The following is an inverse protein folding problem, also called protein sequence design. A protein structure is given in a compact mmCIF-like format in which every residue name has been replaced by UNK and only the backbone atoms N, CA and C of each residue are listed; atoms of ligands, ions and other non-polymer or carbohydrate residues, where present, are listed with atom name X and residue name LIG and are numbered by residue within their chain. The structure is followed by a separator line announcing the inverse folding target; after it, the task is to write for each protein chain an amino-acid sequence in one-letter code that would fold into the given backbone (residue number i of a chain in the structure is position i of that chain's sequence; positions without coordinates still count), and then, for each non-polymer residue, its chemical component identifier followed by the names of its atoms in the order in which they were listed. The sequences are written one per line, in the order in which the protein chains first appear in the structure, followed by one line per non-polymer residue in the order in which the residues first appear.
data_IF_901073173855
#
_entry.id   IF_901073173855
#
_cell.length_a   1.000
_cell.length_b   1.000
_cell.length_c   1.000
_cell.angle_alpha   90.00
_cell.angle_beta   90.00
_cell.angle_gamma   90.00
#
_symmetry.space_group_name_H-M   'P 1'
#
loop_
_entity.id
_entity.type
_entity.pdbx_description
1 polymer ?
#
# COMPACT_ATOMS: atom_id res chain seq x y z
N UNK A 1 -10.33 -34.15 20.85
CA UNK A 1 -10.75 -35.80 21.55
C UNK A 1 -10.08 -36.67 20.61
N UNK A 2 -9.31 -37.49 20.92
CA UNK A 2 -8.55 -38.65 20.32
C UNK A 2 -9.13 -39.47 19.74
N UNK A 3 -9.02 -39.83 18.69
CA UNK A 3 -9.79 -41.51 17.73
C UNK A 3 -8.61 -42.36 17.42
N UNK A 4 -7.66 -42.92 17.98
CA UNK A 4 -6.84 -44.01 17.63
C UNK A 4 -6.82 -44.89 18.46
N UNK A 5 -7.52 -45.96 18.27
CA UNK A 5 -7.63 -47.22 18.69
C UNK A 5 -7.52 -48.07 17.47
N UNK A 6 -6.74 -49.67 17.58
CA UNK A 6 -6.51 -50.38 16.85
C UNK A 6 -5.66 -51.36 17.11
N UNK A 7 -5.36 -52.15 17.99
CA UNK A 7 -3.97 -53.10 17.90
C UNK A 7 -3.88 -54.51 17.04
N UNK A 8 -3.12 -54.43 16.01
CA UNK A 8 -2.98 -56.16 15.62
C UNK A 8 -1.86 -56.16 15.05
N UNK A 9 -1.02 -57.22 15.27
CA UNK A 9 0.52 -57.44 15.34
C UNK A 9 0.26 -58.24 13.81
N UNK A 10 1.61 -58.79 12.95
CA UNK A 10 2.21 -59.40 12.02
C UNK A 10 1.51 -60.13 10.85
N UNK A 11 1.86 -59.96 9.78
CA UNK A 11 2.26 -60.66 8.72
C UNK A 11 2.92 -60.45 7.41
N UNK A 12 3.94 -60.70 6.96
CA UNK A 12 5.10 -60.34 6.02
C UNK A 12 4.07 -61.21 4.80
N UNK A 13 3.81 -60.81 3.66
CA UNK A 13 3.55 -61.51 2.11
C UNK A 13 3.87 -60.21 1.10
N UNK A 14 5.03 -60.12 0.55
CA UNK A 14 5.56 -59.80 -0.78
C UNK A 14 4.50 -60.56 -1.99
N UNK A 15 3.41 -59.52 -2.32
CA UNK A 15 2.70 -60.06 -3.66
C UNK A 15 3.06 -58.41 -5.19
N UNK A 16 3.76 -58.42 -5.80
CA UNK A 16 4.03 -57.85 -7.09
C UNK A 16 2.63 -58.11 -7.94
N UNK A 17 2.15 -56.60 -7.92
CA UNK A 17 0.82 -55.89 -9.07
C UNK A 17 1.08 -55.37 -9.34
N UNK A 18 1.28 -55.19 -10.54
CA UNK A 18 1.68 -54.39 -11.66
C UNK A 18 0.11 -53.78 -12.20
N UNK A 19 -0.04 -52.63 -11.97
CA UNK A 19 -1.02 -51.61 -12.00
C UNK A 19 -0.79 -50.47 -12.78
N UNK A 20 -0.67 -50.50 -14.01
CA UNK A 20 -0.40 -49.50 -14.82
C UNK A 20 -1.80 -48.43 -14.61
N UNK A 21 -1.80 -47.70 -13.79
CA UNK A 21 -2.97 -46.29 -13.75
C UNK A 21 -2.01 -44.96 -14.91
N UNK A 22 -2.89 -44.91 -15.81
CA UNK A 22 -2.87 -43.89 -16.50
C UNK A 22 -3.32 -42.75 -15.93
N UNK A 23 -2.42 -42.16 -14.89
CA UNK A 23 -2.83 -40.98 -14.32
C UNK A 23 -2.93 -39.56 -15.45
N UNK A 24 -4.44 -39.79 -16.12
CA UNK A 24 -5.02 -37.87 -17.05
C UNK A 24 -4.66 -37.27 -16.10
N UNK A 25 -3.68 -36.68 -15.46
CA UNK A 25 -3.15 -35.71 -14.70
C UNK A 25 -4.00 -34.18 -15.35
N UNK A 26 -5.06 -33.53 -14.76
CA UNK A 26 -5.46 -32.69 -15.91
C UNK A 26 -4.68 -31.25 -16.11
N UNK A 27 -4.30 -30.92 -17.39
CA UNK A 27 -3.16 -29.96 -17.32
C UNK A 27 -4.03 -28.77 -18.17
N UNK A 28 -5.47 -28.69 -17.68
CA UNK A 28 -6.40 -27.67 -18.60
C UNK A 28 -6.50 -26.67 -17.71
N UNK A 29 -6.55 -26.48 -16.62
CA UNK A 29 -6.88 -25.72 -15.39
C UNK A 29 -5.78 -24.29 -15.20
N UNK A 30 -4.31 -24.34 -14.93
CA UNK A 30 -3.48 -23.64 -14.48
C UNK A 30 -3.56 -22.34 -15.78
N UNK A 31 -3.65 -23.06 -16.92
CA UNK A 31 -3.79 -22.30 -18.08
C UNK A 31 -4.41 -21.02 -18.04
N UNK A 32 -5.96 -21.69 -17.76
CA UNK A 32 -7.20 -20.49 -17.71
C UNK A 32 -7.07 -19.78 -16.80
N UNK A 33 -6.52 -19.90 -15.39
CA UNK A 33 -5.74 -19.16 -13.95
C UNK A 33 -5.13 -18.21 -14.36
N UNK A 34 -4.00 -18.52 -14.72
CA UNK A 34 -3.31 -17.53 -15.55
C UNK A 34 -3.85 -16.38 -16.65
N UNK A 35 -4.28 -17.13 -16.95
CA UNK A 35 -5.25 -15.80 -18.56
C UNK A 35 -6.00 -15.17 -17.86
N UNK A 36 -6.86 -15.87 -16.78
CA UNK A 36 -7.58 -14.50 -16.32
C UNK A 36 -7.43 -13.60 -15.20
N UNK A 37 -6.27 -14.21 -14.45
CA UNK A 37 -5.45 -12.48 -13.52
C UNK A 37 -4.73 -12.07 -14.53
N UNK A 38 -4.25 -12.70 -15.76
CA UNK A 38 -3.20 -11.52 -16.70
C UNK A 38 -4.61 -10.76 -17.13
N UNK A 39 -5.57 -11.15 -17.79
CA UNK A 39 -6.86 -10.29 -18.16
C UNK A 39 -7.29 -9.32 -16.90
N UNK A 40 -7.34 -9.43 -15.55
CA UNK A 40 -7.82 -8.62 -14.73
C UNK A 40 -7.12 -7.75 -14.78
N UNK A 41 -5.48 -7.68 -13.78
CA UNK A 41 -4.14 -6.88 -14.32
C UNK A 41 -4.40 -5.95 -15.13
N UNK A 42 -4.36 -6.46 -16.94
CA UNK A 42 -4.21 -5.65 -18.24
C UNK A 42 -5.41 -4.94 -17.87
N UNK A 43 -6.63 -5.08 -17.53
CA UNK A 43 -8.22 -4.21 -17.31
C UNK A 43 -7.71 -3.14 -16.53
N UNK A 44 -6.76 -3.46 -15.18
CA UNK A 44 -6.57 -2.37 -14.11
C UNK A 44 -5.64 -1.38 -14.74
N UNK A 45 -4.45 -2.15 -15.63
CA UNK A 45 -3.59 -1.34 -15.92
C UNK A 45 -4.19 -0.13 -17.22
N UNK A 46 -5.22 -0.22 -17.79
CA UNK A 46 -6.02 0.47 -18.99
C UNK A 46 -6.31 1.50 -18.58
N UNK A 47 -7.39 0.89 -17.03
CA UNK A 47 -7.58 2.28 -15.93
C UNK A 47 -6.74 3.03 -15.70
N UNK A 48 -6.04 2.69 -14.86
CA UNK A 48 -4.94 3.50 -14.52
C UNK A 48 -4.21 4.54 -15.24
N UNK A 49 -4.08 3.94 -16.46
CA UNK A 49 -3.42 5.09 -17.48
C UNK A 49 -4.29 6.23 -17.93
N UNK A 50 -5.76 5.71 -17.96
CA UNK A 50 -6.70 6.69 -17.72
C UNK A 50 -6.74 7.75 -16.81
N UNK A 51 -6.50 7.20 -15.40
CA UNK A 51 -6.45 7.99 -14.19
C UNK A 51 -4.97 8.89 -14.45
N UNK A 52 -4.01 8.13 -14.90
CA UNK A 52 -3.08 9.41 -14.59
C UNK A 52 -2.68 10.07 -16.06
N UNK A 53 -3.35 9.80 -16.90
CA UNK A 53 -3.60 11.09 -17.98
C UNK A 53 -4.49 11.71 -17.45
N UNK A 54 -5.70 11.99 -16.64
CA UNK A 54 -6.25 13.00 -15.97
C UNK A 54 -5.46 13.56 -14.77
N UNK A 55 -5.18 12.75 -14.19
CA UNK A 55 -3.59 13.96 -12.84
C UNK A 55 -3.03 14.10 -13.71
N UNK A 56 -2.45 14.10 -14.81
CA UNK A 56 -1.11 14.91 -15.28
C UNK A 56 -1.81 16.09 -15.86
N UNK A 57 -2.85 15.91 -16.93
CA UNK A 57 -3.56 16.76 -17.21
C UNK A 57 -4.15 17.97 -16.22
N UNK A 58 -4.46 17.82 -14.89
CA UNK A 58 -5.16 18.72 -14.21
C UNK A 58 -3.47 19.10 -13.27
N UNK A 59 -2.51 19.19 -13.37
CA UNK A 59 -1.47 18.77 -12.56
C UNK A 59 -1.60 18.54 -11.14
N UNK A 60 -2.38 17.31 -10.66
CA UNK A 60 -2.97 16.21 -10.00
C UNK A 60 -1.72 15.96 -9.15
N UNK A 61 -0.76 15.97 -8.30
CA UNK A 61 0.38 15.05 -7.42
C UNK A 61 -0.40 14.08 -7.02
N UNK A 62 -0.94 13.02 -7.58
CA UNK A 62 -1.37 11.82 -7.11
C UNK A 62 -0.35 10.93 -6.46
N UNK A 63 -0.85 10.18 -4.84
CA UNK A 63 -0.07 9.40 -4.18
C UNK A 63 -0.73 8.49 -3.84
N UNK A 64 0.09 7.48 -3.62
CA UNK A 64 -0.60 5.66 -3.04
C UNK A 64 0.08 5.64 -2.37
N UNK A 65 -0.61 5.28 -1.18
CA UNK A 65 -0.01 4.79 0.01
C UNK A 65 -0.56 3.89 0.78
N UNK A 66 0.81 2.71 0.77
CA UNK A 66 0.44 1.29 1.10
C UNK A 66 1.41 1.30 2.42
N UNK A 67 0.93 0.43 2.89
CA UNK A 67 1.46 -0.30 4.38
C UNK A 67 0.77 -1.78 4.94
N UNK A 68 1.20 -2.04 6.18
CA UNK A 68 0.45 -3.47 6.99
C UNK A 68 -0.51 -2.24 7.88
N UNK A 69 -1.70 -3.08 8.33
CA UNK A 69 -2.17 -2.22 9.52
C UNK A 69 -1.96 -1.66 10.44
N UNK A 70 -2.02 -0.58 10.60
CA UNK A 70 -1.26 0.14 12.05
C UNK A 70 0.19 0.58 11.64
N UNK A 71 0.46 0.34 10.83
CA UNK A 71 1.82 0.99 10.23
C UNK A 71 1.56 2.46 10.82
N UNK A 72 0.28 3.41 10.41
CA UNK A 72 -0.02 4.59 10.82
C UNK A 72 -0.67 5.39 9.75
N UNK A 73 -0.57 5.18 8.60
CA UNK A 73 -0.79 5.63 7.54
C UNK A 73 -2.10 6.72 7.29
N UNK A 74 -3.14 6.65 7.96
CA UNK A 74 -3.88 7.62 8.75
C UNK A 74 -3.24 8.61 9.43
N UNK A 75 -2.69 8.24 10.60
CA UNK A 75 -1.95 9.88 11.10
C UNK A 75 -0.67 10.62 11.03
N UNK A 76 -0.11 9.85 9.83
CA UNK A 76 0.73 10.49 8.69
C UNK A 76 0.15 11.70 7.81
N UNK A 77 -1.00 10.63 7.52
CA UNK A 77 -2.26 12.04 6.41
C UNK A 77 -2.48 13.75 7.40
N UNK A 78 -3.32 12.98 9.07
CA UNK A 78 -3.43 13.77 9.20
C UNK A 78 -2.45 15.10 9.68
N UNK A 79 -1.22 14.06 9.97
CA UNK A 79 -0.07 15.28 10.50
C UNK A 79 0.45 15.83 9.58
N UNK A 80 0.56 15.35 8.16
CA UNK A 80 0.59 16.56 7.08
C UNK A 80 -0.16 17.05 6.73
N UNK A 81 -1.34 17.07 6.99
CA UNK A 81 -2.63 18.13 6.18
C UNK A 81 -2.53 19.37 7.28
N UNK A 82 -2.29 19.03 9.18
CA UNK A 82 -2.38 20.21 9.95
C UNK A 82 -0.76 21.06 9.47
N UNK A 83 0.45 20.08 9.22
CA UNK A 83 1.63 20.80 8.97
C UNK A 83 1.34 21.92 8.00
N UNK A 84 0.54 21.22 6.65
CA UNK A 84 0.81 22.24 5.56
C UNK A 84 -0.21 23.11 5.02
N UNK A 85 -1.35 22.87 6.08
CA UNK A 85 -2.70 24.09 6.16
C UNK A 85 -2.43 24.60 7.34
N UNK A 86 -1.65 24.16 8.35
CA UNK A 86 -1.82 25.49 9.35
C UNK A 86 0.01 25.96 9.54
N UNK A 87 1.13 25.82 8.91
CA UNK A 87 1.73 26.89 8.59
C UNK A 87 1.67 28.22 8.37
N UNK A 88 2.36 28.74 8.83
CA UNK A 88 2.50 30.39 7.69
C UNK A 88 3.35 29.98 6.59
N UNK A 89 3.32 29.42 5.77
CA UNK A 89 4.07 29.08 4.62
C UNK A 89 4.12 31.19 3.68
N UNK A 90 5.30 31.43 3.34
CA UNK A 90 5.28 32.35 2.05
C UNK A 90 4.52 31.82 1.33
N UNK A 91 4.12 30.66 0.77
CA UNK A 91 3.47 30.34 -0.51
C UNK A 91 2.05 29.59 0.03
N UNK A 92 1.17 29.66 -0.65
CA UNK A 92 0.06 29.06 -0.59
C UNK A 92 0.39 27.65 -1.23
N UNK A 93 -0.41 26.57 0.34
CA UNK A 93 0.01 25.22 0.43
C UNK A 93 -0.82 24.78 -0.74
N UNK A 94 -0.65 23.39 -1.81
CA UNK A 94 -1.55 22.88 -2.52
C UNK A 94 -2.99 22.07 -1.37
N UNK A 95 -3.96 22.69 -2.30
CA UNK A 95 -5.52 22.10 -1.74
C UNK A 95 -5.16 20.18 -1.31
N UNK A 96 -5.47 19.62 -0.55
CA UNK A 96 -5.37 18.03 -0.49
C UNK A 96 -6.69 17.80 -0.52
N UNK A 97 -6.83 16.29 -1.09
CA UNK A 97 -7.62 15.80 -0.84
C UNK A 97 -7.17 14.19 -0.81
N UNK A 98 -8.13 13.48 -0.48
CA UNK A 98 -8.02 11.97 0.22
C UNK A 98 -9.33 11.21 -0.27
N UNK A 99 -8.48 10.09 -0.47
CA UNK A 99 -9.13 8.39 -1.10
C UNK A 99 -8.95 7.91 -0.20
N UNK A 100 -10.05 7.76 1.07
CA UNK A 100 -9.49 6.19 1.87
C UNK A 100 -10.15 4.93 1.69
N UNK A 101 -9.36 4.15 1.67
CA UNK A 101 -9.18 2.68 1.44
C UNK A 101 -9.52 1.65 2.04
N UNK A 102 -10.57 1.24 2.63
CA UNK A 102 -10.89 0.18 3.64
C UNK A 102 -11.90 -1.23 3.51
N UNK A 103 -11.60 -2.03 4.06
CA UNK A 103 -12.97 -3.07 3.78
C UNK A 103 -13.85 -2.86 4.00
N UNK A 104 -14.39 -2.35 5.54
CA UNK A 104 -14.93 -1.74 6.29
C UNK A 104 -15.28 -0.60 7.60
N UNK A 105 -16.05 -0.10 7.56
CA UNK A 105 -16.58 1.51 8.14
C UNK A 105 -15.80 2.57 7.67
N UNK A 106 -15.94 4.11 8.13
CA UNK A 106 -15.38 4.92 8.15
C UNK A 106 -14.80 5.43 8.80
N UNK A 107 -14.05 4.77 9.49
CA UNK A 107 -13.15 5.39 10.92
C UNK A 107 -12.46 6.11 10.55
N UNK A 108 -11.37 6.33 9.06
CA UNK A 108 -10.26 6.94 9.10
C UNK A 108 -10.55 7.86 7.94
N UNK A 109 -12.18 8.01 7.32
CA UNK A 109 -12.44 9.35 6.33
C UNK A 109 -12.80 10.24 7.39
N UNK A 110 -13.91 9.80 8.57
CA UNK A 110 -14.12 10.46 9.33
C UNK A 110 -12.98 11.25 10.70
N UNK A 111 -12.18 10.59 10.56
CA UNK A 111 -11.00 11.37 11.03
C UNK A 111 -10.44 12.48 10.49
N UNK A 112 -9.95 12.18 9.20
CA UNK A 112 -9.74 12.41 8.22
C UNK A 112 -10.23 14.38 8.03
N UNK A 113 -11.78 13.90 7.71
CA UNK A 113 -12.92 14.84 7.59
C UNK A 113 -13.06 15.75 8.53
N UNK A 114 -12.53 15.94 9.94
CA UNK A 114 -12.31 16.64 11.26
C UNK A 114 -10.78 17.68 10.74
N UNK A 115 -10.36 17.45 9.90
CA UNK A 115 -9.52 18.12 9.21
C UNK A 115 -10.04 19.06 8.26
N UNK A 116 -11.01 19.44 7.99
CA UNK A 116 -12.11 20.33 6.96
C UNK A 116 -10.80 19.75 5.64
N UNK A 117 -10.80 18.95 4.99
CA UNK A 117 -10.47 18.75 3.40
C UNK A 117 -11.25 17.62 3.28
N UNK A 118 -11.55 17.67 1.86
CA UNK A 118 -12.70 16.77 1.13
C UNK A 118 -12.00 15.65 1.18
N UNK A 119 -12.82 14.46 1.82
CA UNK A 119 -12.51 13.25 1.83
C UNK A 119 -13.52 11.99 1.24
N UNK A 120 -13.07 10.62 0.51
CA UNK A 120 -13.84 9.85 0.19
C UNK A 120 -13.53 8.46 0.44
N UNK A 121 -14.63 8.19 1.32
CA UNK A 121 -14.58 6.76 1.59
C UNK A 121 -14.68 5.59 0.37
N UNK A 122 -13.65 4.54 0.23
CA UNK A 122 -14.02 3.58 -0.31
C UNK A 122 -13.59 2.19 0.20
N UNK A 123 -15.25 1.50 0.48
CA UNK A 123 -15.50 0.58 1.17
C UNK A 123 -15.38 -0.76 0.25
N UNK A 124 -13.71 -1.43 0.03
CA UNK A 124 -13.72 -2.83 -0.56
C UNK A 124 -14.21 -4.07 -0.23
N UNK A 125 -14.93 -3.87 0.73
CA UNK A 125 -15.61 -5.49 1.21
C UNK A 125 -14.57 -6.30 1.62
N UNK A 126 -14.73 -7.06 0.48
CA UNK A 126 -13.60 -8.41 0.95
C UNK A 126 -12.07 -7.91 0.74
N UNK A 127 -12.08 -6.97 -0.31
CA UNK A 127 -10.62 -6.63 -1.25
C UNK A 127 -9.84 -6.51 -0.31
N UNK A 128 -8.47 -6.76 -0.69
CA UNK A 128 -7.30 -6.59 0.30
C UNK A 128 -6.48 -5.18 -0.48
N UNK A 129 -7.23 -4.37 -1.30
CA UNK A 129 -6.07 -3.55 -2.10
C UNK A 129 -7.05 -2.64 -3.06
N UNK A 130 -7.09 -1.53 -3.47
CA UNK A 130 -7.93 -0.44 -4.28
C UNK A 130 -7.68 -0.97 -5.68
N UNK A 131 -8.39 -0.55 -6.45
CA UNK A 131 -8.11 -0.58 -8.10
C UNK A 131 -8.74 0.88 -8.70
N UNK A 132 -7.94 0.67 -9.96
CA UNK A 132 -7.70 2.14 -10.77
C UNK A 132 -9.11 2.64 -10.77
N UNK A 133 -10.71 1.44 -11.25
CA UNK A 133 -11.95 1.94 -11.67
C UNK A 133 -11.92 2.65 -9.76
N UNK A 134 -11.87 2.21 -8.83
CA UNK A 134 -12.04 2.84 -7.67
C UNK A 134 -12.30 4.25 -7.31
N UNK A 135 -10.15 4.66 -7.74
CA UNK A 135 -9.81 5.27 -7.69
C UNK A 135 -10.39 6.73 -8.70
N UNK A 136 -10.95 6.27 -9.92
CA UNK A 136 -11.73 6.56 -10.88
C UNK A 136 -13.13 7.61 -10.17
N UNK A 137 -14.09 6.25 -9.93
CA UNK A 137 -14.80 6.90 -9.26
C UNK A 137 -15.23 8.08 -8.37
N UNK A 138 -14.26 7.55 -7.05
CA UNK A 138 -13.76 8.65 -5.94
C UNK A 138 -13.25 10.00 -6.35
N UNK A 139 -12.35 9.92 -7.48
CA UNK A 139 -12.43 11.36 -8.32
C UNK A 139 -12.99 11.97 -8.84
N UNK A 140 -14.14 11.63 -9.55
CA UNK A 140 -15.17 11.79 -10.14
C UNK A 140 -16.10 12.70 -9.10
N UNK A 141 -16.64 11.84 -7.89
CA UNK A 141 -16.83 12.56 -6.53
C UNK A 141 -16.22 14.27 -6.06
N UNK A 142 -15.00 13.66 -6.02
CA UNK A 142 -14.39 14.51 -4.85
C UNK A 142 -14.26 15.59 -5.69
N UNK A 143 -14.23 15.71 -7.01
CA UNK A 143 -13.18 16.62 -8.29
C UNK A 143 -12.14 17.72 -7.95
N UNK A 144 -11.14 16.91 -7.68
CA UNK A 144 -9.87 17.57 -7.29
C UNK A 144 -9.57 19.13 -8.34
N UNK A 145 -9.20 20.15 -7.56
CA UNK A 145 -8.61 21.25 -8.05
C UNK A 145 -7.54 20.69 -8.81
N UNK A 146 -7.20 21.72 -9.91
CA UNK A 146 -5.85 21.76 -11.07
C UNK A 146 -4.52 21.98 -9.59
N UNK A 147 -3.26 21.57 -9.87
CA UNK A 147 -2.84 21.83 -8.58
C UNK A 147 -2.46 21.63 -7.53
N UNK A 148 -3.59 20.30 -7.34
CA UNK A 148 -3.85 20.12 -5.76
C UNK A 148 -2.74 18.70 -5.67
N UNK A 149 -2.99 18.14 -4.36
CA UNK A 149 -2.58 16.77 -4.06
C UNK A 149 -3.35 15.76 -4.03
N UNK A 150 -3.69 14.82 -4.05
CA UNK A 150 -4.38 13.68 -3.94
C UNK A 150 -3.70 12.56 -3.24
N UNK A 151 -4.29 12.35 -2.11
CA UNK A 151 -3.42 10.94 -1.20
C UNK A 151 -4.52 10.04 -1.55
N UNK A 152 -4.59 8.66 -1.96
CA UNK A 152 -4.92 7.81 -1.90
C UNK A 152 -4.68 6.69 -0.61
N UNK A 153 -5.28 6.14 0.19
CA UNK A 153 -4.67 5.95 1.13
C UNK A 153 -5.32 4.43 1.17
N UNK A 154 -4.32 3.46 0.87
CA UNK A 154 -4.86 1.59 0.58
C UNK A 154 -5.02 1.39 1.67
N UNK A 155 -5.45 0.28 1.37
CA UNK A 155 -5.85 -1.03 2.13
C UNK A 155 -4.97 -1.42 3.29
N UNK A 156 -4.45 -1.21 4.47
CA UNK A 156 -3.42 -2.08 5.16
C UNK A 156 -3.03 -3.40 4.91
N UNK A 157 -2.00 -3.50 3.44
CA UNK A 157 -1.61 -4.66 3.26
C UNK A 157 -0.55 -4.59 2.60
N UNK A 158 0.90 -5.45 3.06
CA UNK A 158 1.68 -5.59 1.88
C UNK A 158 1.89 -6.23 0.54
N UNK A 159 0.96 -6.64 0.52
CA UNK A 159 1.20 -7.77 -0.53
C UNK A 159 0.54 -7.74 -1.62
N UNK A 160 -1.05 -7.49 -1.43
CA UNK A 160 -2.06 -7.15 -2.96
C UNK A 160 -1.90 -6.14 -3.22
N UNK A 161 -1.59 -4.68 -2.77
CA UNK A 161 -1.47 -3.24 -3.50
C UNK A 161 -0.08 -3.52 -4.27
N UNK A 162 0.85 -3.57 -4.24
CA UNK A 162 1.94 -3.62 -5.25
C UNK A 162 1.41 -4.12 -6.23
N UNK A 163 0.82 -5.04 -6.45
CA UNK A 163 0.73 -5.37 -8.14
C UNK A 163 -1.08 -4.58 -8.64
N UNK A 164 -1.32 -3.41 -8.23
CA UNK A 164 -2.56 -2.77 -8.74
C UNK A 164 -2.09 -1.45 -8.62
N UNK A 165 -1.72 -0.97 -10.07
CA UNK A 165 -1.32 0.26 -10.59
C UNK A 165 -2.74 0.94 -10.46
N UNK A 166 -2.83 2.35 -9.67
CA UNK A 166 -3.62 3.02 -9.64
C UNK A 166 -3.54 4.19 -10.94
N UNK A 167 -2.63 4.40 -11.48
CA UNK A 167 -2.68 5.88 -12.16
C UNK A 167 -2.06 6.74 -11.02
N UNK A 168 -1.29 6.56 -9.99
CA UNK A 168 -0.27 7.56 -9.10
C UNK A 168 0.77 8.33 -9.77
N UNK A 169 1.52 9.04 -9.37
CA UNK A 169 2.19 9.71 -10.03
C UNK A 169 3.74 9.00 -9.06
N UNK A 170 3.09 8.31 -7.42
CA UNK A 170 4.29 8.15 -6.99
C UNK A 170 3.57 7.00 -5.88
N UNK A 171 4.30 5.86 -5.53
CA UNK A 171 4.18 5.11 -4.52
C UNK A 171 4.88 5.10 -3.41
N UNK A 172 4.26 4.96 -1.92
CA UNK A 172 4.80 5.46 -1.10
C UNK A 172 4.86 4.29 0.03
N UNK A 173 5.58 3.06 0.19
CA UNK A 173 5.22 2.50 1.13
C UNK A 173 5.71 2.56 2.76
N UNK A 174 4.77 2.85 3.32
CA UNK A 174 4.79 3.02 5.04
C UNK A 174 5.29 2.06 6.10
N UNK A 175 6.38 1.68 6.39
CA UNK A 175 6.90 0.85 7.58
C UNK A 175 7.09 1.40 8.63
N UNK A 176 6.44 0.50 10.15
CA UNK A 176 6.94 0.90 11.22
C UNK A 176 7.80 0.03 12.20
N UNK A 177 8.43 1.21 12.81
CA UNK A 177 9.47 0.18 13.31
C UNK A 177 9.21 -0.42 14.66
N UNK A 178 7.63 -0.81 14.91
CA UNK A 178 7.19 -1.98 15.59
C UNK A 178 6.53 -3.16 14.48
N UNK A 179 6.63 -3.15 13.25
CA UNK A 179 6.81 -4.33 12.69
C UNK A 179 8.35 -4.70 12.20
N UNK A 180 9.38 -4.39 12.89
CA UNK A 180 10.84 -5.20 12.67
C UNK A 180 11.68 -4.72 11.62
N UNK A 181 13.11 -4.88 11.72
CA UNK A 181 14.07 -4.70 10.62
C UNK A 181 14.06 -5.23 9.34
N UNK A 182 13.26 -6.30 9.76
CA UNK A 182 13.17 -7.79 8.38
C UNK A 182 12.25 -7.50 7.51
N UNK A 183 11.43 -6.01 7.50
CA UNK A 183 10.13 -6.62 6.79
C UNK A 183 10.37 -6.36 4.99
N UNK A 184 11.44 -5.24 4.93
CA UNK A 184 11.71 -5.09 3.13
C UNK A 184 12.30 -6.42 2.75
N UNK A 185 12.72 -7.46 3.88
CA UNK A 185 13.40 -8.29 2.69
C UNK A 185 11.93 -9.83 2.79
N UNK A 186 11.43 -9.38 3.50
CA UNK A 186 10.01 -10.37 3.89
C UNK A 186 9.17 -9.44 2.84
N UNK A 187 8.82 -8.89 2.14
CA UNK A 187 7.67 -8.16 1.40
C UNK A 187 8.74 -7.72 0.00
N UNK A 188 9.42 -7.82 -0.43
CA UNK A 188 10.44 -7.70 -1.28
C UNK A 188 9.43 -6.63 -2.47
N UNK A 189 8.41 -7.57 -2.77
CA UNK A 189 7.95 -6.69 -4.35
C UNK A 189 7.26 -5.20 -4.10
N UNK A 190 6.45 -5.00 -2.50
CA UNK A 190 5.85 -4.09 -2.35
C UNK A 190 6.95 -2.60 -2.13
N UNK A 191 8.08 -2.83 -1.70
CA UNK A 191 9.25 -2.00 -1.32
C UNK A 191 10.17 -1.71 -2.93
N UNK A 192 9.76 -2.63 -3.78
CA UNK A 192 10.24 -2.47 -5.11
C UNK A 192 10.00 -2.02 -5.98
N UNK A 193 8.29 -1.77 -5.70
CA UNK A 193 7.66 -1.28 -6.71
C UNK A 193 7.41 0.39 -5.94
N UNK A 194 7.48 0.59 -4.59
CA UNK A 194 7.62 1.75 -4.00
C UNK A 194 9.12 3.10 -4.55
N UNK A 195 8.32 4.01 -4.92
CA UNK A 195 9.11 5.48 -5.15
C UNK A 195 9.90 6.10 -3.62
N UNK A 196 9.14 5.46 -2.87
CA UNK A 196 9.61 6.33 -1.45
C UNK A 196 8.82 5.28 0.03
N UNK A 197 9.90 5.41 0.94
CA UNK A 197 9.72 4.37 1.98
C UNK A 197 9.83 5.74 2.93
N UNK A 198 8.50 5.54 4.24
CA UNK A 198 8.67 6.30 5.19
C UNK A 198 8.81 5.13 6.08
N UNK A 199 9.89 5.01 7.19
CA UNK A 199 9.76 4.72 8.33
C UNK A 199 9.52 5.15 9.60
N UNK A 200 7.95 4.74 10.08
CA UNK A 200 7.38 6.10 10.86
C UNK A 200 7.29 5.08 12.11
N UNK A 201 7.42 5.67 13.03
CA UNK A 201 7.15 5.50 14.84
C UNK A 201 8.97 5.32 15.27
N UNK A 202 9.57 6.08 14.38
CA UNK A 202 11.07 6.07 15.01
C UNK A 202 11.20 6.70 16.41
N UNK A 203 10.23 7.51 17.41
CA UNK A 203 9.97 7.44 18.63
C UNK A 203 9.88 6.16 19.34
N UNK A 204 9.61 5.42 18.82
CA UNK A 204 9.48 4.01 19.34
C UNK A 204 10.55 3.16 19.18
N UNK A 205 11.72 3.68 18.73
CA UNK A 205 12.95 2.32 18.43
C UNK A 205 13.79 2.32 19.71
N UNK A 206 13.53 3.20 20.98
CA UNK A 206 14.63 2.96 22.17
C UNK A 206 13.57 1.77 23.34
N UNK A 207 12.80 1.69 22.47
CA UNK A 207 11.97 0.33 23.40
C UNK A 207 11.11 -0.53 22.50
N UNK A 208 12.44 -0.68 21.71
CA UNK A 208 11.91 -1.68 20.57
C UNK A 208 13.41 -2.67 20.15
N UNK A 209 13.64 -3.64 19.72
CA UNK A 209 14.76 -4.77 19.35
C UNK A 209 15.07 -3.84 17.76
N UNK A 210 14.33 -2.72 17.37
CA UNK A 210 14.45 -2.77 15.97
C UNK A 210 15.45 -1.48 15.83
N UNK A 211 16.04 -2.03 14.31
CA UNK A 211 17.17 -0.70 14.92
C UNK A 211 16.75 -0.42 12.69
N UNK A 212 16.69 0.87 13.30
CA UNK A 212 16.00 1.74 11.67
C UNK A 212 16.96 2.03 10.96
N UNK A 213 18.45 2.07 10.72
CA UNK A 213 19.15 1.89 10.01
C UNK A 213 19.61 0.39 9.00
N UNK A 214 19.03 -0.42 9.84
CA UNK A 214 19.31 -2.07 9.21
C UNK A 214 18.13 -2.46 8.50
N UNK A 215 16.91 -1.91 9.05
CA UNK A 215 15.66 -1.64 8.20
C UNK A 215 15.89 -0.54 6.95
N UNK A 216 16.15 0.81 7.11
CA UNK A 216 16.88 1.42 5.86
C UNK A 216 17.30 0.67 4.98
N UNK A 217 19.08 0.06 5.45
CA UNK A 217 19.53 -0.79 4.37
C UNK A 217 18.58 -1.47 4.15
N UNK A 218 17.68 -2.37 4.40
CA UNK A 218 17.04 -3.60 3.96
C UNK A 218 16.13 -2.99 2.54
N UNK A 219 15.98 -2.25 2.54
CA UNK A 219 14.67 -0.97 2.08
C UNK A 219 15.52 -0.97 0.86
N UNK A 220 16.60 -0.17 1.03
CA UNK A 220 17.64 0.00 -0.18
C UNK A 220 18.29 -0.81 -0.71
N UNK A 221 18.81 -2.47 -0.43
CA UNK A 221 18.71 -3.67 -0.93
C UNK A 221 17.77 -3.93 -1.71
N UNK A 222 16.27 -4.09 -1.53
CA UNK A 222 15.37 -4.30 -2.16
C UNK A 222 15.36 -3.57 -3.56
N UNK A 223 15.49 -1.72 -3.28
CA UNK A 223 15.24 -0.61 -4.18
C UNK A 223 16.29 0.21 -3.59
N UNK A 224 17.09 0.07 -4.08
CA UNK A 224 18.26 1.03 -4.68
C UNK A 224 18.42 2.60 -5.19
N UNK A 225 16.73 2.86 -5.83
CA UNK A 225 16.36 4.29 -6.07
C UNK A 225 14.96 4.79 -5.15
N UNK A 226 14.61 4.05 -4.07
CA UNK A 226 14.23 4.68 -2.88
C UNK A 226 14.73 5.81 -1.96
N UNK A 227 13.60 6.70 -1.92
CA UNK A 227 13.80 7.97 -1.18
C UNK A 227 13.15 7.49 0.13
N UNK A 228 13.72 7.77 1.04
CA UNK A 228 13.04 7.23 2.59
C UNK A 228 13.50 8.56 3.28
N UNK A 229 12.43 8.66 4.18
CA UNK A 229 11.59 9.44 5.16
C UNK A 229 12.06 8.71 6.31
N UNK A 230 12.44 8.94 7.71
CA UNK A 230 12.17 8.76 9.07
C UNK A 230 11.41 9.80 9.97
N UNK A 231 10.57 9.17 9.96
CA UNK A 231 9.51 10.38 10.75
C UNK A 231 9.36 9.37 12.14
N UNK A 232 8.48 10.43 12.99
CA UNK A 232 7.34 10.49 14.14
C UNK A 232 6.16 10.80 13.60
N UNK A 233 5.29 10.43 13.36
CA UNK A 233 3.94 11.17 12.84
C UNK A 233 3.37 11.93 14.19
N UNK A 234 3.34 11.27 15.26
CA UNK A 234 2.90 11.47 16.70
C UNK A 234 3.68 12.98 17.06
N UNK A 235 5.19 12.90 16.98
CA UNK A 235 5.98 13.42 17.29
C UNK A 235 6.61 14.50 16.83
N UNK A 236 6.13 14.50 15.38
CA UNK A 236 6.50 15.50 14.47
C UNK A 236 7.95 15.59 13.56
N UNK A 237 8.91 14.87 14.72
CA UNK A 237 10.23 14.17 14.07
C UNK A 237 9.91 14.02 12.90
N UNK A 238 11.00 14.77 11.53
CA UNK A 238 11.06 14.24 10.25
C UNK A 238 9.74 15.00 9.41
N UNK A 239 8.49 15.56 9.35
CA UNK A 239 6.98 15.67 9.49
C UNK A 239 7.83 16.57 8.17
N UNK A 240 8.50 17.58 8.54
CA UNK A 240 8.74 18.69 8.24
C UNK A 240 9.72 18.31 6.83
N UNK A 241 10.28 17.15 6.79
CA UNK A 241 11.42 17.43 5.59
C UNK A 241 10.48 16.21 4.34
N UNK A 242 9.23 15.34 5.29
CA UNK A 242 8.39 14.80 3.97
C UNK A 242 7.30 15.86 3.93
N UNK A 243 7.21 16.41 4.25
CA UNK A 243 6.09 17.56 3.92
C UNK A 243 7.03 18.79 3.01
N UNK A 244 8.05 19.41 3.07
CA UNK A 244 8.71 19.99 2.04
C UNK A 244 9.09 19.59 0.95
N UNK A 245 9.23 18.03 0.79
CA UNK A 245 9.47 17.31 -0.27
C UNK A 245 7.74 17.01 -1.27
N UNK A 246 7.14 17.16 -0.51
CA UNK A 246 5.66 17.12 -0.88
C UNK A 246 5.09 18.28 -1.84
N UNK A 247 5.69 19.05 -0.95
CA UNK A 247 5.16 20.62 -1.55
C UNK A 247 6.37 20.96 -2.97
N UNK A 248 7.49 20.38 -3.09
CA UNK A 248 8.28 20.36 -3.98
C UNK A 248 8.40 19.67 -5.28
N UNK A 249 7.57 18.26 -4.64
CA UNK A 249 7.35 17.43 -5.96
C UNK A 249 5.77 17.86 -6.07
N UNK A 250 5.24 18.47 -6.05
CA UNK A 250 3.74 19.06 -6.22
C UNK A 250 3.53 20.34 -7.16
N UNK A 251 4.54 20.90 -7.06
CA UNK A 251 5.16 21.99 -7.85
C UNK A 251 6.09 21.60 -9.07
N UNK A 252 6.25 20.85 -9.17
CA UNK A 252 7.28 19.93 -10.75
C UNK A 252 6.04 19.52 -11.54
N UNK A 253 4.83 19.11 -10.98
CA UNK A 253 3.91 18.57 -11.54
C UNK A 253 3.13 20.11 -12.24
N UNK A 254 3.29 20.98 -11.90
CA UNK A 254 3.04 22.04 -12.84
C UNK A 254 3.84 22.86 -13.83
#
# INVERSE_FOLDING_TARGET
MCGTCGCGEHHHHEHDHDHGHEHHHHYHDEGKVITLEQDILQRNNLLAERNRGYFEAKEIFCLNLMSSPGSGKTTLLEETVRHLVGAVREQPSPKIYVIEGDQQTSNDADRIAVLDIPVFQVNTGTGCHLEADMVNHAVKHLSPENGSILFVENVGNLVCPAMFDLGEAKKVVIVSTTEGDDKPLKYPHIFAEADICVINKIDLAPYLDTNVEALKNNALKVNHHLKVFEVSATKGTGMDAWCDWLVSECTKCK
#
